data_IF_441777033746
#
_entry.id   IF_441777033746
#
_cell.length_a   1.000
_cell.length_b   1.000
_cell.length_c   1.000
_cell.angle_alpha   90.00
_cell.angle_beta   90.00
_cell.angle_gamma   90.00
#
_symmetry.space_group_name_H-M   'P 1'
#
loop_
_entity.id
_entity.type
_entity.pdbx_description
1 polymer ?
#
# COMPACT_ATOMS: atom_id res chain seq x y z
N UNK A 1 4.30 -10.78 2.91
CA UNK A 1 3.43 -9.80 3.55
C UNK A 1 4.34 -8.72 3.43
N UNK A 2 4.23 -7.62 2.54
CA UNK A 2 4.87 -6.42 2.38
C UNK A 2 3.59 -5.38 2.79
N UNK A 3 4.35 -4.70 4.01
CA UNK A 3 3.66 -4.10 4.93
C UNK A 3 4.03 -2.70 5.10
N UNK A 4 3.83 -1.50 4.79
CA UNK A 4 4.08 -0.08 5.36
C UNK A 4 3.81 0.25 6.16
N UNK A 5 4.44 0.75 7.37
CA UNK A 5 3.96 1.32 8.47
C UNK A 5 4.04 2.76 8.60
N UNK A 6 2.96 3.39 9.01
CA UNK A 6 3.16 4.98 9.21
C UNK A 6 3.21 5.26 10.55
N UNK A 7 4.61 6.08 11.06
CA UNK A 7 5.01 5.69 12.69
C UNK A 7 5.54 7.74 12.53
N UNK A 8 4.06 7.92 13.58
CA UNK A 8 4.43 9.29 14.58
C UNK A 8 4.61 9.57 15.93
N UNK A 9 5.75 10.21 15.80
CA UNK A 9 6.43 10.43 17.90
C UNK A 9 5.27 11.42 18.24
N UNK A 10 4.59 11.22 18.70
CA UNK A 10 3.44 12.18 19.55
C UNK A 10 4.31 12.96 20.76
N UNK A 11 5.40 13.67 21.06
CA UNK A 11 5.67 13.96 22.24
C UNK A 11 5.49 14.95 22.28
N UNK A 12 4.97 16.15 21.25
CA UNK A 12 4.60 17.20 21.41
C UNK A 12 3.02 17.72 21.55
N UNK A 13 2.77 16.21 22.29
CA UNK A 13 1.07 16.20 22.65
C UNK A 13 0.74 15.56 23.73
N UNK A 14 2.04 15.02 24.53
CA UNK A 14 1.82 14.20 25.89
C UNK A 14 1.22 15.18 26.87
N UNK A 15 1.07 16.47 27.35
CA UNK A 15 0.24 17.00 28.26
C UNK A 15 -0.93 17.48 27.32
N UNK A 16 -0.97 17.50 26.44
CA UNK A 16 -2.41 17.46 25.59
C UNK A 16 -2.84 16.31 26.03
N UNK A 17 -2.33 15.31 25.86
CA UNK A 17 -3.27 13.45 26.05
C UNK A 17 -3.74 13.81 26.97
N UNK A 18 -2.59 13.81 28.23
CA UNK A 18 -3.08 13.47 29.68
C UNK A 18 -4.59 14.47 29.97
N UNK A 19 -4.72 15.81 29.54
CA UNK A 19 -5.83 16.47 29.27
C UNK A 19 -7.10 15.88 29.05
N UNK A 20 -7.14 15.71 27.86
CA UNK A 20 -7.95 15.44 26.67
C UNK A 20 -7.68 14.07 26.05
N UNK A 21 -7.57 12.94 26.14
CA UNK A 21 -6.73 11.92 25.57
C UNK A 21 -8.31 11.43 24.58
N UNK A 22 -9.36 11.47 24.86
CA UNK A 22 -10.69 11.06 23.85
C UNK A 22 -10.58 11.84 22.59
N UNK A 23 -10.27 13.37 22.64
CA UNK A 23 -10.18 14.61 21.84
C UNK A 23 -9.33 13.78 20.95
N UNK A 24 -8.03 13.97 21.33
CA UNK A 24 -6.85 13.69 20.81
C UNK A 24 -6.60 12.18 19.77
N UNK A 25 -7.33 11.21 20.45
CA UNK A 25 -7.39 9.85 20.27
C UNK A 25 -8.31 9.90 19.33
N UNK A 26 -9.52 10.44 19.00
CA UNK A 26 -10.62 10.95 18.03
C UNK A 26 -9.95 11.27 16.60
N UNK A 27 -8.95 12.71 16.59
CA UNK A 27 -8.45 13.48 15.93
C UNK A 27 -7.42 12.75 14.51
N UNK A 28 -6.38 11.72 15.86
CA UNK A 28 -5.66 11.21 15.23
C UNK A 28 -6.49 9.83 14.24
N UNK A 29 -7.50 9.28 14.83
CA UNK A 29 -7.87 8.36 13.74
C UNK A 29 -8.69 8.67 12.90
N UNK A 30 -9.14 9.93 13.26
CA UNK A 30 -9.49 10.38 11.73
C UNK A 30 -8.90 11.00 10.47
N UNK A 31 -7.40 11.68 11.46
CA UNK A 31 -6.22 12.31 10.14
C UNK A 31 -5.67 11.08 9.69
N UNK A 32 -5.50 9.54 10.58
CA UNK A 32 -4.85 8.58 9.78
C UNK A 32 -5.61 7.72 8.76
N UNK A 33 -7.22 7.82 9.19
CA UNK A 33 -7.52 7.24 8.00
C UNK A 33 -7.93 7.95 6.63
N UNK A 34 -7.88 9.04 6.93
CA UNK A 34 -7.59 9.87 5.59
C UNK A 34 -6.35 9.53 4.99
N UNK A 35 -5.34 10.03 5.77
CA UNK A 35 -4.16 9.58 5.24
C UNK A 35 -3.62 8.44 4.74
N UNK A 36 -4.34 7.27 4.97
CA UNK A 36 -4.01 5.97 5.08
C UNK A 36 -5.14 5.62 3.42
N UNK A 37 -6.35 6.10 3.53
CA UNK A 37 -7.07 5.91 2.72
C UNK A 37 -6.52 6.44 1.32
N UNK A 38 -5.71 7.72 1.47
CA UNK A 38 -5.15 7.99 0.36
C UNK A 38 -3.90 7.55 -0.16
N UNK A 39 -2.97 7.34 0.96
CA UNK A 39 -1.49 6.30 0.66
C UNK A 39 -1.90 5.40 0.02
N UNK A 40 -3.39 4.26 0.16
CA UNK A 40 -4.11 3.13 -0.08
C UNK A 40 -4.40 2.97 -1.68
N UNK A 41 -4.86 4.66 -1.93
CA UNK A 41 -4.99 5.02 -3.71
C UNK A 41 -3.89 4.72 -4.26
N UNK A 42 -2.55 5.53 -3.84
CA UNK A 42 -1.63 6.06 -4.14
C UNK A 42 -1.41 4.84 -5.06
N UNK A 43 -0.83 3.48 -4.03
CA UNK A 43 -0.66 2.20 -4.20
C UNK A 43 -1.49 1.43 -5.49
N UNK A 44 -2.53 1.55 -4.96
CA UNK A 44 -3.65 0.75 -6.45
C UNK A 44 -3.50 1.55 -7.71
N UNK A 45 -3.01 2.76 -7.62
CA UNK A 45 -2.92 3.40 -8.67
C UNK A 45 -1.85 2.77 -9.76
N UNK A 46 -0.36 2.65 -8.83
CA UNK A 46 0.90 1.90 -9.32
C UNK A 46 1.20 0.94 -9.46
N UNK A 47 -0.27 -0.15 -8.83
CA UNK A 47 -0.27 -1.42 -9.18
C UNK A 47 -0.44 -2.12 -10.51
N UNK A 48 0.47 -3.08 -11.04
CA UNK A 48 0.00 -3.42 -12.57
C UNK A 48 -1.40 -4.15 -12.64
N UNK A 49 -1.98 -3.27 -13.62
CA UNK A 49 -3.28 -3.86 -13.98
C UNK A 49 -3.19 -5.36 -14.84
N UNK A 50 -3.37 -6.61 -14.10
CA UNK A 50 -3.44 -8.20 -14.96
C UNK A 50 -4.74 -8.09 -15.72
N UNK A 51 -5.05 -9.35 -15.62
CA UNK A 51 -6.58 -9.69 -16.26
C UNK A 51 -7.80 -9.14 -15.14
N UNK A 52 -7.59 -9.01 -14.20
CA UNK A 52 -8.89 -8.68 -13.55
C UNK A 52 -8.59 -7.85 -12.49
N UNK A 53 -7.19 -6.62 -12.02
CA UNK A 53 -6.82 -6.20 -11.17
C UNK A 53 -6.95 -6.47 -9.71
N UNK A 54 -7.10 -7.94 -10.03
CA UNK A 54 -7.45 -8.39 -8.23
C UNK A 54 -6.22 -7.94 -7.15
N UNK A 55 -5.19 -7.86 -8.10
CA UNK A 55 -4.30 -7.47 -6.75
C UNK A 55 -4.24 -6.13 -6.17
N UNK A 56 -4.88 -5.04 -7.12
CA UNK A 56 -5.03 -3.74 -6.68
C UNK A 56 -6.02 -3.85 -5.80
N UNK A 57 -7.56 -4.87 -6.22
CA UNK A 57 -8.54 -4.45 -5.23
C UNK A 57 -8.09 -5.07 -3.95
N UNK A 58 -7.60 -5.73 -3.95
CA UNK A 58 -6.67 -6.72 -2.36
C UNK A 58 -5.99 -6.00 -1.47
N UNK A 59 -5.64 -4.38 -2.06
CA UNK A 59 -5.11 -3.70 -1.09
C UNK A 59 -5.56 -3.13 0.01
N UNK A 60 -5.31 -3.64 1.32
CA UNK A 60 -6.52 -3.07 2.78
C UNK A 60 -5.46 -2.12 3.45
N UNK A 61 -5.74 -1.73 4.55
CA UNK A 61 -5.38 -0.95 5.53
C UNK A 61 -6.09 -1.72 6.86
N UNK A 62 -4.93 -1.85 7.90
CA UNK A 62 -5.61 -2.56 9.30
C UNK A 62 -4.72 -1.34 9.94
N UNK A 63 -6.22 -0.79 10.57
CA UNK A 63 -6.15 0.04 11.94
C UNK A 63 -6.75 0.92 11.44
N UNK A 64 -6.98 2.12 12.50
CA UNK A 64 -5.63 2.89 12.91
C UNK A 64 -5.58 2.27 13.96
N UNK A 65 -4.11 1.82 14.90
CA UNK A 65 -3.87 1.89 16.07
C UNK A 65 -3.07 2.96 16.78
N UNK A 66 -3.61 3.48 17.42
CA UNK A 66 -3.42 4.43 18.54
C UNK A 66 -3.66 4.46 19.81
N UNK A 67 -2.29 4.80 20.51
CA UNK A 67 -1.57 4.50 21.72
C UNK A 67 -1.31 6.00 22.30
N UNK A 68 -1.11 6.14 23.79
CA UNK A 68 -0.54 7.92 24.36
C UNK A 68 0.65 7.78 23.68
N UNK A 69 1.62 7.14 22.81
CA UNK A 69 2.52 7.55 22.38
C UNK A 69 2.81 7.43 20.83
N UNK A 70 2.37 7.04 20.07
CA UNK A 70 2.26 6.51 18.77
C UNK A 70 0.36 6.48 18.10
N UNK A 71 0.67 6.51 16.65
CA UNK A 71 -0.51 6.43 15.93
C UNK A 71 -0.11 6.17 14.72
N UNK A 72 -0.63 4.59 14.40
CA UNK A 72 -0.11 3.54 13.40
C UNK A 72 -1.36 3.35 12.35
N UNK A 73 -0.71 2.88 11.80
CA UNK A 73 -1.94 1.75 10.35
C UNK A 73 -0.72 1.01 9.75
N UNK A 74 -1.14 0.01 9.41
CA UNK A 74 -0.86 -1.12 7.88
C UNK A 74 -1.36 -0.76 6.59
N UNK A 75 -0.45 -0.61 5.37
CA UNK A 75 -1.53 -1.14 4.33
C UNK A 75 -0.17 -1.91 3.51
N UNK A 76 -1.19 -2.81 3.17
CA UNK A 76 -0.91 -4.19 2.22
C UNK A 76 -1.75 -5.45 1.69
N UNK A 77 -0.94 -6.12 1.11
CA UNK A 77 -2.01 -7.66 0.34
C UNK A 77 -2.05 -8.48 0.93
N UNK A 78 -3.39 -9.31 1.42
CA UNK A 78 -3.17 -11.03 1.48
C UNK A 78 -3.10 -11.83 0.64
N UNK A 79 -2.91 -11.47 -0.56
CA UNK A 79 -2.29 -11.91 -1.75
C UNK A 79 -1.03 -12.99 -1.59
N UNK A 80 -0.52 -14.09 -1.46
CA UNK A 80 0.54 -14.52 -1.34
C UNK A 80 1.55 -14.02 -2.87
N UNK A 81 1.04 -14.26 -4.16
CA UNK A 81 1.88 -13.53 -4.68
C UNK A 81 1.64 -11.95 -4.75
N UNK A 82 1.25 -10.75 -4.05
CA UNK A 82 1.51 -9.88 -3.88
C UNK A 82 3.05 -9.23 -3.98
N UNK A 83 3.73 -10.07 -2.89
CA UNK A 83 5.42 -9.83 -2.40
C UNK A 83 6.10 -9.99 -3.81
N UNK A 84 6.18 -11.06 -4.40
CA UNK A 84 6.76 -11.18 -5.61
C UNK A 84 6.39 -10.62 -6.36
N UNK A 85 5.71 -9.55 -6.82
CA UNK A 85 4.76 -8.59 -7.60
C UNK A 85 5.80 -7.50 -7.22
N UNK A 86 5.57 -7.14 -5.70
CA UNK A 86 6.65 -5.86 -5.74
C UNK A 86 7.86 -5.86 -5.57
N UNK A 87 8.57 -6.96 -5.25
CA UNK A 87 9.96 -7.11 -5.25
C UNK A 87 10.54 -7.93 -6.39
N UNK A 88 9.72 -8.24 -6.84
CA UNK A 88 10.57 -9.32 -8.07
C UNK A 88 10.23 -10.87 -7.96
N UNK A 89 11.21 -11.44 -8.55
CA UNK A 89 11.08 -13.14 -8.36
C UNK A 89 12.68 -13.21 -8.94
N UNK A 90 13.72 -14.54 -8.26
CA UNK A 90 14.36 -14.97 -8.78
C UNK A 90 13.97 -15.74 -9.94
N UNK A 91 15.18 -16.16 -11.13
CA UNK A 91 14.62 -17.17 -11.91
C UNK A 91 14.13 -18.46 -11.67
N UNK A 92 13.17 -18.37 -12.25
CA UNK A 92 12.13 -20.26 -12.25
C UNK A 92 11.37 -20.05 -13.02
N UNK A 93 10.83 -21.31 -13.38
CA UNK A 93 10.03 -21.71 -14.60
C UNK A 93 8.17 -21.32 -13.66
N UNK A 94 7.93 -20.68 -14.47
CA UNK A 94 5.90 -20.30 -14.25
C UNK A 94 5.54 -21.82 -14.58
N UNK A 95 4.11 -21.75 -14.02
CA UNK A 95 3.64 -22.43 -14.53
C UNK A 95 2.31 -21.69 -15.69
N UNK A 96 2.53 -22.52 -16.74
CA UNK A 96 2.27 -21.72 -18.61
C UNK A 96 0.38 -21.45 -18.75
N UNK A 97 -0.50 -22.19 -17.87
CA UNK A 97 -1.63 -21.80 -18.10
C UNK A 97 -2.53 -20.47 -17.43
N UNK A 98 -1.53 -20.35 -16.22
CA UNK A 98 -1.64 -18.43 -16.10
C UNK A 98 -1.63 -17.81 -16.66
N UNK A 99 0.04 -18.29 -17.82
CA UNK A 99 0.05 -17.13 -18.72
C UNK A 99 -0.47 -16.90 -19.73
N UNK A 100 -1.46 -17.87 -19.96
CA UNK A 100 -2.18 -18.09 -20.97
C UNK A 100 -2.93 -17.17 -20.86
N UNK A 101 -3.94 -17.33 -19.86
CA UNK A 101 -5.06 -16.51 -19.27
C UNK A 101 -4.68 -14.84 -19.91
N UNK A 102 -4.03 -14.44 -19.20
CA UNK A 102 -2.96 -13.59 -18.72
C UNK A 102 -3.02 -12.62 -20.25
N UNK A 103 -2.38 -13.48 -20.73
CA UNK A 103 -1.68 -13.37 -22.79
C UNK A 103 -3.37 -12.84 -23.13
N UNK A 104 -4.20 -13.60 -22.69
CA UNK A 104 -5.83 -13.46 -23.67
C UNK A 104 -6.19 -12.17 -23.15
N UNK A 105 -6.33 -12.03 -21.76
CA UNK A 105 -6.61 -11.14 -21.33
C UNK A 105 -6.11 -9.97 -21.46
N UNK A 106 -4.90 -9.90 -21.54
CA UNK A 106 -4.25 -8.39 -21.39
C UNK A 106 -3.55 -7.63 -23.09
N UNK A 107 -3.21 -9.26 -23.63
CA UNK A 107 -2.54 -8.91 -25.39
C UNK A 107 -3.70 -9.06 -26.48
N UNK A 108 -4.91 -9.32 -25.82
CA UNK A 108 -5.77 -9.36 -26.73
C UNK A 108 -5.92 -10.98 -27.74
N UNK A 109 -4.95 -11.88 -27.38
CA UNK A 109 -3.95 -12.69 -28.16
C UNK A 109 -4.76 -14.23 -27.83
N UNK A 110 -5.49 -14.73 -28.61
CA UNK A 110 -6.26 -16.10 -28.77
C UNK A 110 -5.84 -17.06 -28.69
N UNK A 111 -6.19 -18.77 -28.05
CA UNK A 111 -5.97 -19.51 -28.67
C UNK A 111 -5.64 -20.02 -30.02
N UNK A 112 -4.39 -20.66 -30.60
CA UNK A 112 -2.93 -22.12 -29.69
C UNK A 112 -2.23 -20.33 -30.02
N UNK A 113 -2.22 -18.96 -30.42
CA UNK A 113 -1.20 -18.00 -30.52
C UNK A 113 -0.79 -18.04 -29.03
N UNK A 114 -1.79 -17.43 -27.88
CA UNK A 114 -1.50 -17.18 -26.36
C UNK A 114 -0.66 -18.59 -25.62
N UNK A 115 -1.00 -19.79 -26.04
CA UNK A 115 -0.24 -21.23 -25.78
C UNK A 115 1.24 -20.37 -25.75
N UNK A 116 2.03 -20.58 -26.96
CA UNK A 116 3.07 -20.16 -27.39
C UNK A 116 4.23 -18.62 -27.02
N UNK A 117 2.98 -17.76 -26.67
CA UNK A 117 3.28 -16.18 -26.38
C UNK A 117 3.44 -16.81 -24.72
N UNK A 118 2.91 -17.72 -23.92
CA UNK A 118 2.97 -18.04 -22.63
C UNK A 118 4.80 -18.58 -22.45
N UNK A 119 4.52 -19.83 -23.17
CA UNK A 119 6.10 -20.29 -23.12
C UNK A 119 7.00 -19.39 -23.40
N UNK A 120 7.04 -18.47 -24.47
CA UNK A 120 8.26 -17.48 -24.26
C UNK A 120 8.56 -16.49 -23.01
N UNK A 121 7.46 -16.15 -22.68
CA UNK A 121 7.26 -15.21 -21.21
C UNK A 121 7.57 -16.13 -20.22
N UNK A 122 7.18 -17.36 -20.02
CA UNK A 122 7.88 -18.24 -18.97
C UNK A 122 9.37 -18.37 -19.01
N UNK A 123 9.85 -18.64 -20.49
CA UNK A 123 11.40 -19.07 -20.75
C UNK A 123 11.81 -17.81 -20.44
N UNK A 124 11.82 -16.66 -20.40
CA UNK A 124 12.16 -15.23 -20.02
C UNK A 124 12.37 -15.24 -18.59
N UNK A 125 11.06 -15.78 -18.04
CA UNK A 125 11.45 -15.41 -16.11
C UNK A 125 12.20 -16.45 -16.22
N UNK A 126 12.03 -17.79 -16.67
CA UNK A 126 13.16 -18.78 -16.28
C UNK A 126 14.71 -18.86 -16.22
N UNK A 127 15.14 -17.64 -17.09
CA UNK A 127 16.50 -17.13 -17.18
C UNK A 127 16.63 -15.99 -16.21
N UNK A 128 15.60 -15.21 -16.43
CA UNK A 128 15.95 -13.63 -15.38
C UNK A 128 15.07 -13.10 -14.08
N UNK A 129 14.12 -13.68 -14.01
CA UNK A 129 12.80 -13.69 -12.79
C UNK A 129 12.41 -12.74 -12.96
N UNK A 130 11.85 -12.29 -12.69
CA UNK A 130 11.00 -10.96 -12.76
C UNK A 130 11.95 -9.49 -11.86
N UNK A 131 11.08 -8.34 -12.33
CA UNK A 131 11.79 -6.80 -11.50
C UNK A 131 10.44 -6.67 -10.69
N UNK A 132 11.18 -6.33 -9.70
CA UNK A 132 10.05 -6.00 -9.04
C UNK A 132 9.11 -4.20 -9.25
N UNK A 133 8.20 -4.56 -9.06
CA UNK A 133 7.14 -2.96 -9.57
C UNK A 133 7.44 -1.62 -8.81
N UNK A 134 7.30 -2.42 -7.28
CA UNK A 134 7.92 -1.03 -5.84
C UNK A 134 6.53 -0.62 -5.68
N UNK A 135 5.34 -0.67 -5.57
CA UNK A 135 4.54 0.28 -5.86
C UNK A 135 4.35 0.92 -4.33
N UNK A 136 4.33 -0.40 -3.33
CA UNK A 136 4.22 0.11 -2.24
C UNK A 136 4.99 1.00 -1.60
N UNK A 137 6.21 0.96 -2.16
CA UNK A 137 8.00 1.76 -1.64
C UNK A 137 7.47 3.18 -2.24
N UNK A 138 7.13 2.92 -3.71
CA UNK A 138 7.47 4.12 -4.15
C UNK A 138 6.17 5.66 -3.96
N UNK A 139 4.74 4.62 -3.54
CA UNK A 139 3.56 5.44 -2.84
C UNK A 139 3.93 5.92 -1.69
N UNK A 140 4.14 5.23 -0.98
CA UNK A 140 4.48 5.51 0.38
C UNK A 140 5.97 6.54 0.14
N UNK A 141 6.94 6.76 -0.42
CA UNK A 141 8.03 7.63 -0.39
C UNK A 141 7.46 8.99 -1.28
N UNK A 142 6.19 8.89 -2.17
CA UNK A 142 5.78 9.76 -2.71
C UNK A 142 4.75 10.49 -1.52
N UNK A 143 4.16 10.18 -0.52
CA UNK A 143 3.15 10.99 0.37
C UNK A 143 3.89 11.55 1.51
N UNK A 144 5.35 11.18 1.55
CA UNK A 144 6.12 11.46 3.16
C UNK A 144 5.52 12.71 3.37
N UNK A 145 5.75 13.98 2.20
CA UNK A 145 5.62 15.43 2.46
C UNK A 145 4.16 15.52 2.95
N UNK A 146 2.87 14.91 2.10
CA UNK A 146 1.68 15.26 2.40
C UNK A 146 1.37 14.97 4.05
N UNK A 147 1.44 13.45 4.13
CA UNK A 147 1.17 12.85 4.96
C UNK A 147 1.70 13.76 6.35
N UNK A 148 3.05 14.01 6.57
CA UNK A 148 3.75 15.41 7.36
C UNK A 148 2.77 16.55 7.46
N UNK A 149 2.54 16.73 6.19
CA UNK A 149 1.84 18.64 6.49
C UNK A 149 0.61 18.26 6.78
N UNK A 150 -0.21 17.17 6.90
CA UNK A 150 -1.41 17.02 7.58
C UNK A 150 -1.35 16.83 8.71
N UNK A 151 -0.19 15.88 9.50
CA UNK A 151 0.10 15.30 10.82
C UNK A 151 0.29 16.67 11.03
N UNK A 152 0.82 17.61 10.70
CA UNK A 152 1.75 19.00 11.59
C UNK A 152 0.48 19.61 11.81
N UNK A 153 -0.77 19.93 10.17
CA UNK A 153 -2.04 20.53 10.52
C UNK A 153 -3.08 19.86 12.09
N UNK A 154 -2.54 18.81 12.07
CA UNK A 154 -3.23 18.39 12.86
C UNK A 154 -3.00 18.91 14.31
N UNK A 155 -1.81 18.68 14.73
CA UNK A 155 -1.25 19.18 16.15
C UNK A 155 -1.61 20.78 16.28
N UNK A 156 -1.48 21.82 14.78
CA UNK A 156 -2.06 22.81 14.84
C UNK A 156 -3.45 23.13 15.33
N UNK A 157 -4.43 22.30 15.42
CA UNK A 157 -5.60 21.94 15.14
C UNK A 157 -6.14 21.69 16.29
N UNK A 158 -5.11 20.84 17.36
CA UNK A 158 -5.76 20.09 18.34
C UNK A 158 -5.42 21.34 19.87
N UNK A 159 -4.57 22.07 18.98
CA UNK A 159 -4.12 23.18 19.70
C UNK A 159 -5.00 24.20 19.93
N UNK A 160 -5.49 24.80 18.87
CA UNK A 160 -6.40 25.68 18.62
C UNK A 160 -7.81 25.34 19.42
N UNK A 161 -7.91 23.98 19.36
CA UNK A 161 -9.24 23.75 20.05
C UNK A 161 -9.32 23.34 21.60
N UNK A 162 -7.54 23.52 22.33
CA UNK A 162 -7.50 23.96 23.71
C UNK A 162 -7.34 24.95 24.26
N UNK A 163 -7.49 25.76 23.61
CA UNK A 163 -6.90 27.24 23.76
C UNK A 163 -8.36 28.29 23.67
N UNK A 164 -9.32 27.27 23.35
CA UNK A 164 -10.57 27.49 22.96
C UNK A 164 -11.86 27.21 24.06
N UNK A 165 -11.31 26.55 24.74
CA UNK A 165 -12.12 25.69 25.54
C UNK A 165 -11.86 26.31 27.11
#
# INVERSE_FOLDING_TARGET
>A
MNVQVINIELEQLADIWAKTPQMVMQELTKTLLGTSAMVQSNIMNKLPRGATSHLAQSVATVGPMVSNNSAQTLIGSSLIYAAPVELGTKPHMPPIAPLVDWVTAVLGIEEPQAKTVAFKIARKISKKGTKGNFAYRDAFEQSQTLVRSQFKQLILTIRKKLGKG
#
